data_IF_427046780288
#
_entry.id   IF_427046780288
#
_cell.length_a   1.000
_cell.length_b   1.000
_cell.length_c   1.000
_cell.angle_alpha   90.00
_cell.angle_beta   90.00
_cell.angle_gamma   90.00
#
_symmetry.space_group_name_H-M   'P 1'
#
loop_
_entity.id
_entity.type
_entity.pdbx_description
1 polymer ?
#
# COMPACT_ATOMS: atom_id res chain seq x y z
N UNK A 1 35.39 -7.62 -4.65
CA UNK A 1 34.34 -8.63 -4.81
C UNK A 1 32.99 -7.12 -5.38
N UNK A 2 32.17 -7.21 -6.02
CA UNK A 2 31.38 -6.17 -6.55
C UNK A 2 30.06 -6.59 -5.24
N UNK A 3 29.73 -6.15 -4.04
CA UNK A 3 28.82 -5.70 -3.15
C UNK A 3 27.19 -5.04 -4.23
N UNK A 4 26.35 -5.60 -4.33
CA UNK A 4 25.57 -4.73 -4.68
C UNK A 4 25.06 -4.62 -6.21
N UNK A 5 25.00 -6.09 -6.81
CA UNK A 5 24.22 -5.67 -8.01
C UNK A 5 23.21 -7.18 -8.43
N UNK A 6 22.92 -7.53 -7.13
CA UNK A 6 21.20 -8.47 -7.85
C UNK A 6 19.79 -7.77 -7.39
N UNK A 7 19.93 -6.20 -8.33
CA UNK A 7 18.60 -5.81 -8.55
C UNK A 7 18.06 -6.85 -9.02
N UNK A 8 17.08 -7.87 -8.03
CA UNK A 8 16.77 -8.86 -8.00
C UNK A 8 15.23 -8.39 -9.36
N UNK A 9 14.71 -8.77 -9.93
CA UNK A 9 14.23 -8.12 -11.16
C UNK A 9 12.70 -8.56 -10.68
N UNK A 10 12.18 -7.20 -9.58
CA UNK A 10 10.55 -7.07 -9.08
C UNK A 10 9.94 -7.30 -10.02
N UNK A 11 9.29 -8.45 -9.90
CA UNK A 11 8.40 -8.90 -10.85
C UNK A 11 7.07 -7.42 -10.53
N UNK A 12 6.17 -7.45 -11.26
CA UNK A 12 5.20 -6.20 -11.55
C UNK A 12 4.20 -6.68 -12.20
N UNK A 13 3.32 -6.57 -11.65
CA UNK A 13 1.91 -6.97 -12.11
C UNK A 13 0.88 -5.81 -12.59
N UNK A 14 0.18 -5.71 -14.35
CA UNK A 14 -0.67 -4.63 -14.00
C UNK A 14 -1.86 -4.78 -13.34
N UNK A 15 -1.98 -3.22 -12.62
CA UNK A 15 -3.32 -2.89 -12.26
C UNK A 15 -4.66 -2.70 -12.99
N UNK A 16 -5.35 -3.98 -12.41
CA UNK A 16 -6.55 -3.69 -12.96
C UNK A 16 -7.40 -2.66 -12.07
N UNK A 17 -8.04 -1.81 -13.27
CA UNK A 17 -9.08 -1.01 -12.86
C UNK A 17 -10.37 -1.13 -12.82
N UNK A 18 -10.80 -2.13 -14.20
CA UNK A 18 -11.97 -2.15 -15.08
C UNK A 18 -12.48 -3.02 -13.77
N UNK A 19 -12.53 -3.56 -12.49
CA UNK A 19 -13.22 -3.95 -11.29
C UNK A 19 -12.30 -3.25 -9.87
N UNK A 20 -13.67 -3.31 -8.90
CA UNK A 20 -13.31 -1.94 -7.76
C UNK A 20 -13.85 -3.01 -6.53
N UNK A 21 -13.23 -3.03 -5.74
CA UNK A 21 -13.79 -4.31 -4.64
C UNK A 21 -14.73 -2.92 -3.69
N UNK A 22 -16.22 -3.87 -3.24
CA UNK A 22 -16.32 -2.81 -2.24
C UNK A 22 -16.03 -3.25 -0.60
N UNK A 23 -16.01 -2.43 0.20
CA UNK A 23 -15.04 -2.49 1.25
C UNK A 23 -15.26 -3.68 2.21
N UNK A 24 -16.59 -4.06 2.12
CA UNK A 24 -17.00 -5.43 2.46
C UNK A 24 -15.83 -6.92 1.58
N UNK A 25 -15.82 -6.64 0.23
CA UNK A 25 -15.42 -7.27 -0.04
C UNK A 25 -13.64 -7.66 0.00
N UNK A 26 -12.30 -6.02 0.30
CA UNK A 26 -11.64 -5.99 1.03
C UNK A 26 -11.51 -6.63 2.38
N UNK A 27 -12.47 -6.45 3.19
CA UNK A 27 -12.20 -6.67 4.58
C UNK A 27 -12.52 -8.45 4.58
N UNK A 28 -13.61 -8.75 3.66
CA UNK A 28 -13.78 -10.51 3.48
C UNK A 28 -11.96 -10.53 2.74
N UNK A 29 -11.62 -10.49 2.22
CA UNK A 29 -10.14 -10.91 1.69
C UNK A 29 -9.19 -11.01 2.32
N UNK A 30 -8.86 -9.81 3.23
CA UNK A 30 -7.59 -9.68 4.01
C UNK A 30 -7.87 -10.74 5.23
N UNK A 31 -9.17 -10.87 5.84
CA UNK A 31 -9.68 -12.30 6.60
C UNK A 31 -9.31 -13.53 6.23
N UNK A 32 -9.18 -13.84 4.80
CA UNK A 32 -8.73 -15.03 4.28
C UNK A 32 -7.42 -14.94 3.45
N UNK A 33 -6.80 -14.31 3.33
CA UNK A 33 -5.83 -13.92 2.42
C UNK A 33 -4.43 -14.46 3.18
N UNK A 34 -4.02 -15.69 2.89
CA UNK A 34 -2.79 -16.82 3.27
C UNK A 34 -1.73 -16.52 1.98
N UNK A 35 -0.51 -16.47 2.61
CA UNK A 35 0.45 -17.04 1.81
C UNK A 35 1.63 -18.57 2.52
N UNK A 36 1.51 -19.14 1.49
CA UNK A 36 2.54 -20.74 2.02
C UNK A 36 3.50 -21.02 1.30
N UNK A 37 5.20 -20.31 2.41
CA UNK A 37 6.16 -20.21 2.25
C UNK A 37 6.81 -21.55 0.85
N UNK A 38 7.47 -21.10 0.43
CA UNK A 38 7.68 -22.75 -0.59
C UNK A 38 8.83 -23.88 -0.24
N UNK A 39 9.30 -23.14 0.99
CA UNK A 39 9.92 -23.87 1.16
C UNK A 39 9.96 -24.59 2.60
N UNK A 40 9.65 -24.01 3.61
CA UNK A 40 9.27 -24.04 4.98
C UNK A 40 7.88 -25.02 5.24
N UNK A 41 7.04 -24.60 3.85
CA UNK A 41 5.09 -24.98 3.60
C UNK A 41 4.29 -24.18 5.47
N UNK A 42 4.78 -23.40 5.72
CA UNK A 42 4.30 -22.59 7.20
C UNK A 42 3.52 -21.49 5.57
N UNK A 43 2.19 -21.49 6.38
CA UNK A 43 1.55 -20.94 6.10
C UNK A 43 1.23 -19.70 7.41
N UNK A 44 1.48 -18.43 6.39
CA UNK A 44 0.90 -17.18 6.94
C UNK A 44 -0.05 -16.15 6.61
N UNK A 45 -0.73 -15.55 7.30
CA UNK A 45 -2.16 -15.12 7.31
C UNK A 45 -2.39 -13.52 7.61
N UNK A 46 -3.14 -12.57 6.63
CA UNK A 46 -2.73 -11.42 7.28
C UNK A 46 -3.72 -10.85 8.30
N UNK A 47 -3.17 -9.32 8.65
CA UNK A 47 -3.80 -9.20 10.15
C UNK A 47 -5.15 -9.07 9.59
N UNK A 48 -6.17 -9.63 10.10
CA UNK A 48 -7.51 -8.73 9.58
C UNK A 48 -7.62 -7.44 10.54
N UNK A 49 -8.78 -7.03 9.72
CA UNK A 49 -8.80 -4.89 9.74
C UNK A 49 -10.26 -4.85 9.91
N UNK A 50 -10.96 -4.03 10.12
CA UNK A 50 -11.86 -3.85 9.90
C UNK A 50 -11.99 -2.50 9.50
N UNK A 51 -12.45 -1.29 8.21
CA UNK A 51 -12.72 -0.04 8.00
C UNK A 51 -13.11 0.59 8.09
N UNK A 52 -12.58 1.53 9.41
CA UNK A 52 -12.97 2.83 9.50
C UNK A 52 -12.99 4.43 9.00
N UNK A 53 -13.44 5.56 9.18
CA UNK A 53 -13.57 6.52 8.77
C UNK A 53 -11.96 7.20 8.68
N UNK A 54 -11.29 6.91 10.09
CA UNK A 54 -10.17 7.14 9.87
C UNK A 54 -9.15 6.53 9.31
N UNK A 55 -8.96 5.80 8.53
CA UNK A 55 -8.19 5.00 7.96
C UNK A 55 -8.27 5.08 6.76
N UNK A 56 -9.34 5.88 5.69
CA UNK A 56 -9.03 6.14 4.63
C UNK A 56 -9.61 7.70 4.00
N UNK A 57 -8.98 7.78 3.04
CA UNK A 57 -9.90 9.50 2.26
C UNK A 57 -10.80 9.44 1.45
N UNK A 58 -11.87 9.80 1.40
CA UNK A 58 -12.69 10.13 1.13
C UNK A 58 -12.64 10.94 -0.44
N UNK A 59 -12.65 10.53 -2.14
CA UNK A 59 -12.84 11.19 -2.91
C UNK A 59 -14.17 12.19 -3.32
N UNK A 60 -15.42 11.62 -2.84
CA UNK A 60 -16.30 12.34 -2.65
C UNK A 60 -16.72 12.12 -4.23
N UNK A 61 -16.14 11.07 -5.10
CA UNK A 61 -16.92 10.75 -6.11
C UNK A 61 -16.99 9.08 -6.94
N UNK A 62 -17.70 8.87 -7.52
CA UNK A 62 -17.83 7.67 -8.28
C UNK A 62 -17.13 7.14 -9.77
N UNK A 63 -16.48 8.14 -9.87
CA UNK A 63 -15.44 8.21 -11.34
C UNK A 63 -14.06 7.92 -11.55
N UNK A 64 -14.10 6.53 -11.58
CA UNK A 64 -12.70 5.96 -11.78
C UNK A 64 -11.20 6.83 -11.91
N UNK A 65 -11.83 7.30 -13.48
CA UNK A 65 -10.85 8.22 -13.74
C UNK A 65 -10.41 9.49 -13.30
N UNK A 66 -11.16 10.45 -12.47
CA UNK A 66 -10.72 10.90 -11.61
C UNK A 66 -9.89 10.99 -10.51
N UNK A 67 -9.85 9.80 -9.59
CA UNK A 67 -9.03 9.15 -9.29
C UNK A 67 -7.73 8.46 -9.44
N UNK A 68 -7.50 8.21 -10.82
CA UNK A 68 -6.79 7.68 -11.55
C UNK A 68 -5.78 9.12 -12.01
N UNK A 69 -6.28 10.28 -12.22
CA UNK A 69 -5.94 11.39 -12.62
C UNK A 69 -5.45 12.45 -11.64
N UNK A 70 -5.82 11.70 -10.28
CA UNK A 70 -5.49 12.56 -9.52
C UNK A 70 -4.41 11.65 -8.88
N UNK A 71 -4.07 10.64 -9.14
CA UNK A 71 -2.85 9.73 -8.75
C UNK A 71 -1.48 9.99 -9.35
N UNK A 72 -1.92 9.97 -10.60
CA UNK A 72 -0.93 10.19 -11.81
C UNK A 72 -0.30 11.64 -12.15
N UNK A 73 -0.88 12.70 -11.63
CA UNK A 73 -0.20 13.75 -11.26
C UNK A 73 0.09 14.12 -10.00
N UNK A 74 0.14 13.50 -8.90
CA UNK A 74 0.94 13.47 -8.08
C UNK A 74 1.94 12.47 -7.72
N UNK A 75 2.18 11.85 -9.05
CA UNK A 75 3.63 11.07 -9.28
C UNK A 75 3.47 9.61 -8.81
N UNK A 76 2.24 9.13 -8.49
CA UNK A 76 1.98 7.53 -8.32
C UNK A 76 1.93 6.95 -9.27
N UNK A 77 2.27 5.62 -9.11
CA UNK A 77 2.41 4.37 -10.08
C UNK A 77 0.96 3.78 -9.96
N UNK A 78 0.23 4.26 -10.95
CA UNK A 78 -1.07 3.50 -11.33
C UNK A 78 -0.98 2.40 -12.65
N UNK A 79 -0.09 2.24 -13.00
CA UNK A 79 -0.54 0.84 -14.22
C UNK A 79 0.00 -0.31 -13.64
N UNK A 80 1.19 -0.37 -12.69
CA UNK A 80 1.59 -1.76 -12.41
C UNK A 80 1.93 -1.20 -10.81
N UNK A 81 1.96 -2.59 -10.26
CA UNK A 81 3.00 -3.06 -8.95
C UNK A 81 3.20 -4.30 -8.64
N UNK A 82 4.27 -4.00 -7.97
CA UNK A 82 4.98 -4.93 -7.36
C UNK A 82 3.89 -6.34 -6.88
N UNK A 83 4.52 -7.47 -7.10
CA UNK A 83 3.49 -8.62 -7.31
C UNK A 83 3.73 -9.02 -5.47
N UNK A 84 2.74 -8.89 -5.09
CA UNK A 84 2.41 -9.39 -3.73
C UNK A 84 2.07 -10.72 -3.36
N UNK A 85 2.47 -11.79 -2.77
CA UNK A 85 2.89 -13.38 -2.68
C UNK A 85 1.28 -13.42 -2.26
N UNK A 86 0.73 -12.47 -1.28
CA UNK A 86 -0.73 -12.83 -1.14
C UNK A 86 -1.65 -12.48 -1.92
N UNK A 87 -1.59 -11.55 -2.86
CA UNK A 87 -2.00 -10.25 -4.02
C UNK A 87 -2.94 -9.42 -3.68
N UNK A 88 -2.94 -8.57 -4.09
CA UNK A 88 -4.54 -7.28 -4.10
C UNK A 88 -5.51 -7.52 -3.96
N UNK A 89 -6.51 -7.50 -3.50
CA UNK A 89 -8.34 -7.16 -3.44
C UNK A 89 -8.79 -6.19 -4.66
N UNK A 90 -7.78 -5.55 -5.37
CA UNK A 90 -8.27 -4.62 -6.28
C UNK A 90 -7.17 -3.79 -6.36
N UNK A 91 -7.26 -2.86 -7.36
CA UNK A 91 -6.84 -1.52 -7.75
C UNK A 91 -5.91 -0.92 -6.89
N UNK A 92 -4.43 -0.94 -6.99
CA UNK A 92 -3.54 -0.46 -5.58
C UNK A 92 -2.40 0.41 -6.65
N UNK A 93 -2.35 1.52 -5.85
CA UNK A 93 -0.97 2.63 -6.63
C UNK A 93 -0.28 2.85 -5.19
N UNK A 94 0.80 3.15 -5.68
CA UNK A 94 2.32 3.42 -4.76
C UNK A 94 2.71 4.70 -5.38
N UNK A 95 3.38 5.70 -4.31
CA UNK A 95 4.54 6.34 -3.89
C UNK A 95 5.73 6.52 -3.23
N UNK A 96 6.86 6.59 -3.49
CA UNK A 96 7.85 6.57 -2.76
C UNK A 96 7.88 7.81 -2.02
N UNK A 97 7.43 7.74 -0.76
CA UNK A 97 7.63 9.10 -0.11
C UNK A 97 9.41 9.17 0.71
N UNK A 98 10.78 8.28 0.13
CA UNK A 98 11.84 8.65 0.70
C UNK A 98 12.12 8.29 2.55
N UNK A 99 13.23 8.59 2.78
CA UNK A 99 12.90 8.22 4.47
C UNK A 99 12.15 8.65 5.15
N UNK A 100 12.05 8.30 6.10
CA UNK A 100 10.68 8.74 7.10
C UNK A 100 11.05 10.26 7.51
N UNK A 101 12.20 10.87 8.30
CA UNK A 101 13.00 11.66 8.77
C UNK A 101 12.88 12.83 7.63
N UNK A 102 12.49 12.77 6.11
CA UNK A 102 11.96 13.82 5.46
C UNK A 102 10.35 14.77 5.27
N UNK A 103 9.67 13.91 5.84
CA UNK A 103 8.60 14.14 5.85
C UNK A 103 8.25 15.57 6.56
N UNK A 104 7.02 16.50 6.46
CA UNK A 104 7.55 18.02 6.68
C UNK A 104 7.25 18.01 8.62
N UNK A 105 6.84 16.81 9.31
CA UNK A 105 6.90 16.49 10.77
C UNK A 105 7.33 15.25 11.12
N UNK A 106 7.42 15.32 12.49
CA UNK A 106 8.19 13.87 13.33
C UNK A 106 6.71 13.04 13.22
N UNK A 107 6.82 11.24 12.83
CA UNK A 107 5.81 10.51 12.71
C UNK A 107 6.33 9.42 13.89
N UNK A 108 6.03 9.61 14.87
CA UNK A 108 6.49 8.16 16.11
C UNK A 108 6.57 6.49 15.51
N UNK A 109 5.17 6.63 15.07
CA UNK A 109 4.91 5.26 14.29
C UNK A 109 5.80 4.75 13.39
N UNK A 110 6.33 5.82 12.48
CA UNK A 110 7.24 5.69 11.34
C UNK A 110 9.00 5.47 12.06
N UNK A 111 9.19 5.40 13.25
CA UNK A 111 10.64 5.32 13.91
C UNK A 111 11.38 4.20 13.56
N UNK A 112 10.44 3.08 13.21
CA UNK A 112 11.00 1.58 13.09
C UNK A 112 11.53 1.65 11.73
N UNK A 113 11.09 2.76 10.42
CA UNK A 113 11.09 2.77 9.23
C UNK A 113 12.53 3.82 9.04
N UNK A 114 12.95 4.57 10.25
CA UNK A 114 14.18 5.59 10.18
C UNK A 114 15.20 5.57 9.09
N UNK A 115 15.67 3.94 9.24
CA UNK A 115 16.72 3.88 7.92
C UNK A 115 16.46 2.93 6.92
N UNK A 116 14.89 2.92 6.50
CA UNK A 116 14.33 2.52 5.24
C UNK A 116 13.76 3.94 4.24
N UNK A 117 14.01 3.77 3.33
CA UNK A 117 13.21 4.16 1.93
C UNK A 117 11.38 3.85 2.17
N UNK A 118 11.23 4.22 2.42
CA UNK A 118 9.50 4.04 2.65
C UNK A 118 8.59 4.41 1.39
N UNK A 119 7.43 3.49 1.12
CA UNK A 119 6.26 3.79 -0.24
C UNK A 119 4.92 4.61 1.22
N UNK A 120 4.16 5.06 0.22
CA UNK A 120 3.03 4.88 0.47
C UNK A 120 2.11 3.64 -0.39
N UNK A 121 1.75 2.93 -0.21
CA UNK A 121 0.89 2.21 -0.66
C UNK A 121 -0.73 2.17 -0.38
N UNK A 122 -1.03 2.23 -1.52
CA UNK A 122 -3.38 2.86 -1.62
C UNK A 122 -4.01 1.70 -2.21
N UNK A 123 -4.56 1.10 -1.56
CA UNK A 123 -5.35 0.46 -2.20
C UNK A 123 -6.97 1.03 -2.48
N UNK A 124 -7.33 0.97 -3.56
CA UNK A 124 -8.72 1.51 -3.71
C UNK A 124 -10.05 0.78 -3.65
N UNK A 125 -11.00 1.02 -2.92
CA UNK A 125 -12.13 0.47 -2.60
C UNK A 125 -13.55 1.34 -2.87
N UNK A 126 -14.52 0.97 -3.10
CA UNK A 126 -15.95 1.30 -2.74
C UNK A 126 -16.39 1.27 -1.63
N UNK A 127 -16.96 2.54 -0.76
CA UNK A 127 -17.84 2.52 0.19
C UNK A 127 -19.57 3.08 0.15
N UNK A 128 -20.47 3.04 0.80
CA UNK A 128 -21.52 3.49 0.50
C UNK A 128 -22.34 3.81 -0.83
N UNK A 129 -22.72 4.43 -1.06
CA UNK A 129 -23.62 4.72 -2.41
C UNK A 129 -22.29 4.71 -4.03
N UNK A 130 -21.32 3.67 -3.87
CA UNK A 130 -20.19 3.41 -4.33
C UNK A 130 -19.10 4.45 -5.11
N UNK A 131 -19.17 5.37 -3.64
CA UNK A 131 -18.31 6.48 -3.13
C UNK A 131 -16.82 5.70 -3.42
N UNK A 132 -15.80 6.41 -4.03
CA UNK A 132 -14.39 5.35 -4.40
C UNK A 132 -13.81 6.05 -2.77
N UNK A 133 -12.83 5.65 -2.14
CA UNK A 133 -12.34 5.72 -1.10
C UNK A 133 -10.59 5.32 -1.32
N UNK A 134 -9.50 5.78 -0.69
CA UNK A 134 -8.11 5.33 -1.00
C UNK A 134 -7.86 4.63 0.86
N UNK A 135 -7.28 3.27 1.04
CA UNK A 135 -7.12 3.06 1.85
C UNK A 135 -5.43 2.79 2.21
N UNK A 136 -4.57 3.96 2.97
CA UNK A 136 -3.20 4.16 2.53
C UNK A 136 -2.10 3.43 3.93
N UNK A 137 -1.19 2.45 3.55
CA UNK A 137 -0.54 2.41 4.79
C UNK A 137 0.79 2.88 4.10
N UNK A 138 1.89 2.90 5.16
CA UNK A 138 3.33 3.18 5.11
C UNK A 138 4.00 1.80 5.42
N UNK A 139 4.91 1.70 4.36
CA UNK A 139 5.39 0.27 4.60
C UNK A 139 6.90 0.33 3.44
N UNK A 140 8.45 -0.08 4.00
CA UNK A 140 9.64 -0.16 3.41
C UNK A 140 8.92 -0.16 1.88
N UNK A 141 9.95 0.38 1.11
CA UNK A 141 9.69 0.31 -0.46
C UNK A 141 10.76 -0.93 -1.19
N UNK A 142 9.96 -1.97 -1.87
CA UNK A 142 10.47 -2.89 -2.11
C UNK A 142 11.24 -2.72 -3.46
N UNK A 143 11.38 -1.66 -3.61
CA UNK A 143 12.72 -1.15 -5.01
C UNK A 143 14.27 -1.11 -4.38
N UNK A 144 13.98 -0.48 -3.17
CA UNK A 144 14.86 -0.39 -2.54
C UNK A 144 15.23 -1.32 -1.13
N UNK A 145 14.36 -2.22 -0.99
CA UNK A 145 14.23 -2.71 0.31
C UNK A 145 13.58 -4.22 0.22
N UNK A 146 13.61 -4.82 -0.93
CA UNK A 146 12.83 -6.17 -0.93
C UNK A 146 12.71 -7.14 0.29
N UNK A 147 14.08 -7.35 0.94
CA UNK A 147 13.82 -8.49 1.88
C UNK A 147 13.28 -7.90 3.30
N UNK A 148 13.49 -6.75 3.46
CA UNK A 148 12.99 -5.85 4.51
C UNK A 148 11.41 -5.52 4.34
N UNK A 149 10.67 -5.50 3.03
CA UNK A 149 9.82 -5.06 2.68
C UNK A 149 8.79 -6.95 2.90
N UNK A 150 9.42 -7.91 2.03
CA UNK A 150 8.78 -9.09 2.58
C UNK A 150 8.28 -9.29 3.99
N UNK A 151 10.02 -9.56 4.58
CA UNK A 151 9.59 -9.98 5.84
C UNK A 151 9.47 -8.91 6.87
N UNK A 152 9.93 -7.93 6.88
CA UNK A 152 8.72 -6.63 8.07
C UNK A 152 7.14 -6.25 7.44
N UNK A 153 6.63 -6.12 6.21
CA UNK A 153 5.31 -5.92 6.12
C UNK A 153 4.44 -7.28 5.94
N UNK A 154 5.13 -7.88 5.04
CA UNK A 154 4.00 -9.39 5.27
C UNK A 154 4.11 -10.35 6.37
N UNK A 155 5.30 -10.93 6.58
CA UNK A 155 5.33 -11.92 7.34
C UNK A 155 5.13 -11.63 8.88
N UNK A 156 5.47 -9.93 9.45
CA UNK A 156 4.82 -9.52 10.64
C UNK A 156 4.06 -8.79 10.65
N UNK A 157 2.88 -8.58 9.77
CA UNK A 157 2.06 -7.48 9.60
C UNK A 157 2.80 -5.95 9.97
N UNK A 158 3.82 -5.68 9.87
CA UNK A 158 4.35 -4.14 10.21
C UNK A 158 4.28 -2.82 9.18
N UNK A 159 3.07 -2.39 9.11
CA UNK A 159 2.63 -1.31 8.00
C UNK A 159 2.24 -0.35 9.26
N UNK A 160 2.33 0.98 8.90
CA UNK A 160 1.71 1.98 9.51
C UNK A 160 0.09 2.62 8.64
N UNK A 161 -0.94 2.29 9.24
CA UNK A 161 -1.97 2.30 9.13
C UNK A 161 -2.88 3.54 9.67
N UNK A 162 -4.61 4.21 9.27
CA UNK A 162 -4.99 4.68 10.02
C UNK A 162 -4.58 6.49 9.62
N UNK A 163 -4.83 7.09 10.34
CA UNK A 163 -5.05 8.68 10.60
C UNK A 163 -3.81 8.76 9.90
N UNK A 164 -2.50 8.55 10.18
CA UNK A 164 -1.52 8.28 9.92
C UNK A 164 -1.04 8.93 8.74
N UNK A 165 -1.41 7.50 7.77
CA UNK A 165 -1.01 7.24 6.55
C UNK A 165 -2.15 7.75 5.68
N UNK A 166 -3.37 8.40 6.54
CA UNK A 166 -4.10 9.45 5.45
C UNK A 166 -3.71 10.45 5.36
N UNK A 167 -2.97 10.85 6.34
CA UNK A 167 -2.26 12.89 6.40
C UNK A 167 -1.12 12.31 5.36
N UNK A 168 -0.28 11.93 5.46
CA UNK A 168 1.05 11.56 4.40
C UNK A 168 0.09 11.36 3.19
N UNK A 169 -0.47 10.21 3.01
CA UNK A 169 -0.66 10.59 1.59
C UNK A 169 -1.70 11.83 1.12
N UNK A 170 -2.74 12.54 1.95
CA UNK A 170 -2.95 14.08 1.46
C UNK A 170 -1.94 14.72 1.55
N UNK A 171 -0.78 14.95 2.16
CA UNK A 171 0.71 15.80 1.83
C UNK A 171 0.85 15.34 0.07
N UNK A 172 1.53 14.25 -0.02
CA UNK A 172 1.48 14.08 -1.41
C UNK A 172 0.56 14.09 -2.69
N UNK A 173 -0.75 13.91 -2.36
CA UNK A 173 -2.10 14.41 -3.22
C UNK A 173 -2.26 15.82 -3.01
N UNK A 174 -1.36 16.54 -2.24
CA UNK A 174 -1.64 18.29 -2.61
C UNK A 174 -3.36 18.79 -1.56
N UNK A 175 -3.31 17.78 -0.75
CA UNK A 175 -5.47 17.76 -0.51
C UNK A 175 -5.06 19.04 0.97
N UNK A 176 -3.80 19.40 1.43
CA UNK A 176 -3.31 19.81 2.64
C UNK A 176 -3.70 21.33 2.42
#
# INVERSE_FOLDING_TARGET
>A
MEPYSRIEYIQTQPVDWTWIPRKVDVENYYSTASFQDPLTKETYYYQTFQITPEQYLNHNTKIVEEVIKLYESNGFETRHVVQDPFGHPGPTVYCPIGFPFNLPKDYPELRRYSRWICRVHVDICRVDDDILISLPHIEPDPVFHSIAHFWDTYLKGNVVRGQVAVEILKIFLHLT
#
